data_IF_069396386366
#
_entry.id   IF_069396386366
#
_cell.length_a   1.000
_cell.length_b   1.000
_cell.length_c   1.000
_cell.angle_alpha   90.00
_cell.angle_beta   90.00
_cell.angle_gamma   90.00
#
_symmetry.space_group_name_H-M   'P 1'
#
loop_
_entity.id
_entity.type
_entity.pdbx_description
1 polymer ?
#
# COMPACT_ATOMS: atom_id res chain seq x y z
N UNK A 1 -14.56 -2.49 -66.26
CA UNK A 1 -15.07 -1.10 -66.13
C UNK A 1 -16.48 -1.99 -65.32
N UNK A 2 -16.42 -2.12 -63.82
CA UNK A 2 -16.86 -1.28 -62.98
C UNK A 2 -16.12 -1.39 -61.65
N UNK A 3 -16.66 -0.25 -60.80
CA UNK A 3 -16.28 -0.47 -59.38
C UNK A 3 -15.38 -0.47 -58.33
N UNK A 4 -14.32 -0.13 -58.02
CA UNK A 4 -13.70 -0.38 -56.61
C UNK A 4 -14.66 -0.30 -55.46
N UNK A 5 -14.09 -0.76 -54.41
CA UNK A 5 -14.96 -1.08 -53.71
C UNK A 5 -13.95 -0.50 -52.06
N UNK A 6 -14.57 0.72 -51.41
CA UNK A 6 -14.25 1.69 -50.35
C UNK A 6 -14.35 0.38 -49.35
N UNK A 7 -13.12 -0.10 -48.73
CA UNK A 7 -13.03 -0.53 -47.17
C UNK A 7 -12.49 0.26 -46.54
N UNK A 8 -12.71 1.48 -45.39
CA UNK A 8 -12.63 1.99 -44.60
C UNK A 8 -11.76 1.00 -43.21
N UNK A 9 -10.65 0.99 -43.13
CA UNK A 9 -9.58 0.59 -42.34
C UNK A 9 -9.09 1.32 -41.41
N UNK A 10 -9.77 1.64 -40.57
CA UNK A 10 -9.42 2.47 -39.12
C UNK A 10 -8.98 2.36 -38.30
N UNK A 11 -7.17 2.59 -38.50
CA UNK A 11 -6.28 2.12 -37.78
C UNK A 11 -6.24 2.79 -36.39
N UNK A 12 -6.14 1.71 -35.09
CA UNK A 12 -6.58 1.99 -33.63
C UNK A 12 -4.53 2.26 -33.72
N UNK A 13 -4.36 3.58 -33.92
CA UNK A 13 -3.19 4.33 -33.30
C UNK A 13 -3.24 3.84 -31.41
N UNK A 14 -2.34 2.99 -31.17
CA UNK A 14 -1.89 3.03 -29.69
C UNK A 14 -1.40 4.09 -29.60
N UNK A 15 -1.42 5.20 -28.69
CA UNK A 15 -0.88 6.17 -28.17
C UNK A 15 0.33 5.46 -27.07
N UNK A 16 1.77 5.30 -27.84
CA UNK A 16 2.90 5.01 -27.23
C UNK A 16 2.94 6.48 -26.24
N UNK A 17 2.38 6.45 -24.67
CA UNK A 17 2.98 7.45 -23.84
C UNK A 17 4.73 7.10 -23.96
N UNK A 18 5.24 8.20 -24.98
CA UNK A 18 6.76 8.78 -24.89
C UNK A 18 6.93 8.80 -23.50
N UNK A 19 8.02 7.76 -21.99
CA UNK A 19 8.21 7.92 -21.40
C UNK A 19 9.22 9.33 -20.93
N UNK A 20 8.82 10.64 -21.19
CA UNK A 20 9.69 11.74 -21.43
C UNK A 20 10.73 12.02 -19.70
N UNK A 21 11.88 10.84 -20.16
CA UNK A 21 12.93 10.31 -18.94
C UNK A 21 14.14 11.07 -18.78
N UNK A 22 14.31 12.48 -19.21
CA UNK A 22 15.29 13.66 -19.37
C UNK A 22 14.59 14.63 -18.70
N UNK A 23 14.66 14.93 -17.69
CA UNK A 23 14.18 16.43 -17.38
C UNK A 23 16.10 17.52 -16.70
N UNK A 24 16.37 18.09 -18.27
CA UNK A 24 17.58 18.94 -18.17
C UNK A 24 18.83 17.63 -17.75
N UNK A 25 19.49 16.78 -18.33
CA UNK A 25 20.17 16.10 -18.38
C UNK A 25 20.94 15.68 -16.98
N UNK A 26 20.26 15.52 -15.99
CA UNK A 26 20.51 14.98 -14.84
C UNK A 26 19.33 13.47 -14.52
N UNK A 27 20.37 12.52 -13.92
CA UNK A 27 19.74 11.25 -13.46
C UNK A 27 18.21 11.83 -12.90
N UNK A 28 17.42 10.69 -13.09
CA UNK A 28 16.16 10.90 -12.74
C UNK A 28 16.14 10.28 -11.66
N UNK A 29 16.30 11.34 -10.41
CA UNK A 29 15.80 10.86 -9.16
C UNK A 29 14.41 10.58 -8.36
N UNK A 30 13.51 10.13 -8.77
CA UNK A 30 12.23 10.00 -8.29
C UNK A 30 11.74 8.96 -8.67
N UNK A 31 11.96 8.05 -7.59
CA UNK A 31 11.26 6.33 -7.85
C UNK A 31 10.03 6.43 -8.91
N UNK A 32 9.02 6.93 -8.98
CA UNK A 32 8.19 7.12 -9.97
C UNK A 32 8.90 6.62 -11.35
N UNK A 33 9.90 7.79 -12.11
CA UNK A 33 10.46 8.03 -13.26
C UNK A 33 11.39 6.85 -13.41
N UNK A 34 12.04 6.17 -11.85
CA UNK A 34 12.86 5.07 -11.89
C UNK A 34 12.96 3.85 -12.49
N UNK A 35 10.78 3.79 -11.91
CA UNK A 35 10.12 2.38 -11.97
C UNK A 35 9.52 2.62 -13.69
N UNK A 36 9.57 3.76 -14.00
CA UNK A 36 8.94 4.06 -15.58
C UNK A 36 9.90 3.57 -16.33
N UNK A 37 11.15 4.02 -16.68
CA UNK A 37 12.47 3.48 -17.18
C UNK A 37 12.44 1.53 -17.30
N UNK A 38 12.05 0.87 -16.42
CA UNK A 38 11.80 -0.63 -16.32
C UNK A 38 10.51 -0.95 -16.81
N UNK A 39 9.39 -0.26 -16.37
CA UNK A 39 8.08 -0.75 -16.73
C UNK A 39 7.89 -1.31 -18.15
N UNK A 40 8.64 -1.69 -19.05
CA UNK A 40 8.46 -1.78 -20.37
C UNK A 40 9.31 -3.36 -20.42
N UNK A 41 9.96 -3.35 -19.96
CA UNK A 41 11.45 -4.74 -19.89
C UNK A 41 10.30 -5.73 -18.51
N UNK A 42 10.23 -5.20 -17.53
CA UNK A 42 9.87 -6.08 -15.97
C UNK A 42 8.18 -6.06 -16.15
N UNK A 43 7.71 -7.75 -15.64
CA UNK A 43 6.28 -8.02 -15.40
C UNK A 43 5.81 -6.95 -14.41
N UNK A 44 4.56 -6.59 -15.09
CA UNK A 44 3.73 -5.57 -13.95
C UNK A 44 3.89 -5.51 -12.17
N UNK A 45 3.88 -4.90 -11.44
CA UNK A 45 3.92 -4.85 -10.33
C UNK A 45 3.25 -5.77 -9.23
N UNK A 46 2.02 -5.77 -9.62
CA UNK A 46 0.96 -6.71 -9.59
C UNK A 46 1.26 -8.42 -10.05
N UNK A 47 1.78 -8.54 -10.63
CA UNK A 47 1.85 -9.63 -11.20
C UNK A 47 2.11 -11.09 -10.19
N UNK A 48 1.46 -12.03 -10.75
CA UNK A 48 2.08 -13.14 -10.32
C UNK A 48 3.39 -13.72 -9.52
N UNK A 49 4.28 -13.28 -10.32
CA UNK A 49 6.15 -13.42 -9.86
C UNK A 49 6.11 -12.38 -8.84
N UNK A 50 5.97 -10.72 -8.62
CA UNK A 50 6.22 -10.48 -7.71
C UNK A 50 5.73 -10.32 -6.36
N UNK A 51 4.48 -11.03 -5.79
CA UNK A 51 3.99 -11.26 -5.31
C UNK A 51 4.71 -12.20 -4.10
N UNK A 52 4.74 -13.56 -4.45
CA UNK A 52 5.67 -14.66 -4.18
C UNK A 52 7.32 -14.34 -4.08
N UNK A 53 8.19 -13.33 -4.69
CA UNK A 53 9.02 -13.16 -4.12
C UNK A 53 9.04 -12.25 -3.50
N UNK A 54 8.47 -11.01 -3.28
CA UNK A 54 8.55 -10.10 -2.64
C UNK A 54 8.00 -10.76 -0.63
N UNK A 55 7.48 -11.54 -0.76
CA UNK A 55 6.79 -12.42 0.36
C UNK A 55 8.35 -13.50 0.78
N UNK A 56 8.62 -14.03 0.36
CA UNK A 56 9.96 -14.51 0.35
C UNK A 56 11.03 -13.75 0.50
N UNK A 57 11.12 -12.79 0.04
CA UNK A 57 12.39 -11.68 0.48
C UNK A 57 12.09 -11.16 2.01
N UNK A 58 11.01 -10.62 1.99
CA UNK A 58 10.64 -10.15 3.39
C UNK A 58 11.03 -11.26 4.34
N UNK A 59 10.76 -12.78 4.03
CA UNK A 59 10.78 -13.80 5.06
C UNK A 59 12.06 -13.87 5.65
N UNK A 60 13.02 -13.61 4.63
CA UNK A 60 14.22 -14.46 4.31
C UNK A 60 14.96 -12.80 5.17
N UNK A 61 14.80 -12.10 5.05
CA UNK A 61 14.93 -10.35 5.89
C UNK A 61 14.08 -10.82 7.31
N UNK A 62 13.51 -11.42 7.53
CA UNK A 62 13.06 -11.16 8.91
C UNK A 62 12.68 -9.96 9.35
N UNK A 63 11.27 -9.58 8.27
CA UNK A 63 10.84 -7.97 8.07
C UNK A 63 9.69 -8.20 9.49
N UNK A 64 10.02 -7.41 10.40
CA UNK A 64 9.15 -7.21 11.58
C UNK A 64 7.34 -6.64 11.42
N UNK A 65 6.70 -7.39 11.36
CA UNK A 65 5.53 -7.21 11.14
C UNK A 65 4.67 -6.37 12.23
N UNK A 66 5.60 -5.62 13.52
CA UNK A 66 4.97 -5.20 14.49
C UNK A 66 5.35 -3.65 14.03
N UNK A 67 6.62 -3.64 14.14
CA UNK A 67 7.63 -2.44 13.72
C UNK A 67 7.70 -1.95 12.07
N UNK A 68 6.92 -2.71 11.26
CA UNK A 68 6.81 -2.30 9.78
C UNK A 68 8.43 -1.89 9.83
N UNK A 69 9.33 -2.45 10.35
CA UNK A 69 10.74 -2.65 10.07
C UNK A 69 11.54 -3.99 9.55
N UNK A 70 12.76 -3.37 8.73
CA UNK A 70 13.68 -4.50 8.01
C UNK A 70 15.39 -4.16 8.70
N UNK A 71 15.76 -5.16 9.29
CA UNK A 71 17.03 -5.16 9.38
C UNK A 71 17.72 -3.92 9.30
N UNK A 72 18.68 -3.54 10.44
CA UNK A 72 19.60 -2.55 10.13
C UNK A 72 20.89 -2.84 9.06
N UNK A 73 21.31 -1.79 8.24
CA UNK A 73 22.30 -1.81 7.24
C UNK A 73 23.71 -2.38 7.43
N UNK A 74 24.63 -2.95 6.50
CA UNK A 74 25.12 -3.94 6.38
C UNK A 74 26.41 -2.85 7.49
N UNK A 75 27.19 -3.48 8.72
CA UNK A 75 28.12 -3.03 8.99
C UNK A 75 29.40 -2.63 8.29
N UNK A 76 30.38 -2.04 8.00
CA UNK A 76 31.37 -1.73 7.37
C UNK A 76 32.33 -3.57 7.16
N UNK A 77 32.46 -4.01 8.46
CA UNK A 77 32.78 -5.62 8.38
C UNK A 77 32.06 -6.13 7.60
N UNK A 78 30.91 -6.61 7.61
CA UNK A 78 30.59 -6.96 6.84
C UNK A 78 30.56 -6.70 5.22
N UNK A 79 30.60 -5.46 5.19
CA UNK A 79 31.24 -4.88 3.81
C UNK A 79 32.19 -5.36 2.86
N UNK A 80 33.58 -5.55 4.21
CA UNK A 80 34.61 -5.65 3.78
C UNK A 80 35.29 -7.76 3.42
N UNK A 81 33.76 -8.25 3.53
CA UNK A 81 33.68 -9.77 3.79
C UNK A 81 33.12 -10.09 2.51
N UNK A 82 32.69 -9.30 1.08
CA UNK A 82 32.50 -9.58 -0.24
C UNK A 82 33.21 -9.33 -1.04
N UNK A 83 34.58 -9.41 -1.16
CA UNK A 83 35.76 -9.10 -1.65
C UNK A 83 35.32 -10.09 -2.71
N UNK A 84 35.32 -11.45 -2.69
CA UNK A 84 35.88 -12.12 -3.36
C UNK A 84 34.45 -12.94 -4.47
N UNK A 85 32.96 -12.39 -4.05
CA UNK A 85 31.69 -13.49 -4.08
C UNK A 85 31.12 -12.42 -5.91
N UNK A 86 31.44 -13.74 -6.78
CA UNK A 86 30.85 -13.12 -8.54
C UNK A 86 29.17 -13.59 -8.40
N UNK A 87 28.24 -12.32 -8.90
CA UNK A 87 26.89 -13.34 -9.07
C UNK A 87 27.11 -14.51 -9.69
N UNK A 88 27.46 -15.24 -10.84
CA UNK A 88 27.98 -16.20 -11.73
C UNK A 88 28.37 -17.24 -10.33
N UNK A 89 29.22 -17.28 -9.73
CA UNK A 89 29.87 -18.07 -8.17
C UNK A 89 28.76 -18.24 -7.31
N UNK A 90 28.23 -17.49 -7.06
CA UNK A 90 26.84 -17.71 -5.90
C UNK A 90 25.59 -18.62 -6.92
N UNK A 91 25.36 -18.11 -7.75
CA UNK A 91 24.73 -18.92 -8.44
C UNK A 91 24.92 -20.42 -9.00
N UNK A 92 25.84 -20.70 -9.46
CA UNK A 92 26.53 -21.81 -9.40
C UNK A 92 26.78 -22.86 -8.37
N UNK A 93 27.19 -22.07 -7.14
CA UNK A 93 27.26 -22.97 -6.21
C UNK A 93 26.04 -23.66 -5.76
N UNK A 94 25.26 -25.36 -5.86
CA UNK A 94 24.25 -25.39 -5.30
C UNK A 94 24.21 -26.79 -4.28
N UNK A 95 25.37 -26.67 -3.61
CA UNK A 95 26.33 -27.55 -2.29
C UNK A 95 25.07 -27.40 -1.30
N UNK A 96 24.62 -26.21 -1.20
CA UNK A 96 23.99 -25.79 0.41
C UNK A 96 22.68 -27.14 -0.03
N UNK A 97 22.28 -26.77 -1.10
CA UNK A 97 20.59 -27.74 -1.61
C UNK A 97 21.06 -29.00 -1.22
N UNK A 98 22.19 -29.60 -1.84
CA UNK A 98 22.34 -31.24 -1.63
C UNK A 98 22.66 -31.43 -0.15
N UNK A 99 22.83 -30.62 1.30
CA UNK A 99 22.95 -30.87 2.57
C UNK A 99 21.86 -30.93 2.76
N UNK A 100 20.92 -30.08 2.08
CA UNK A 100 19.26 -29.97 2.67
C UNK A 100 18.47 -31.34 3.15
N UNK A 101 18.24 -32.37 2.42
CA UNK A 101 17.69 -33.46 3.28
C UNK A 101 18.21 -34.10 4.67
N UNK A 102 19.10 -33.67 5.16
CA UNK A 102 19.97 -34.48 6.69
C UNK A 102 19.16 -33.61 7.61
N UNK A 103 19.60 -32.25 7.46
CA UNK A 103 19.52 -31.46 8.61
C UNK A 103 18.18 -30.48 9.01
N UNK A 104 17.20 -30.68 8.08
CA UNK A 104 16.01 -29.92 7.74
C UNK A 104 14.41 -30.77 7.72
N UNK A 105 14.84 -32.01 7.57
CA UNK A 105 13.75 -33.26 7.46
C UNK A 105 12.72 -32.79 8.88
N UNK A 106 13.38 -32.21 10.26
CA UNK A 106 12.69 -32.31 11.20
C UNK A 106 11.78 -30.95 11.25
N UNK A 107 12.14 -30.17 9.94
CA UNK A 107 11.09 -28.63 10.23
C UNK A 107 10.30 -28.59 9.21
N UNK A 108 8.85 -28.95 10.14
CA UNK A 108 7.36 -28.96 9.01
C UNK A 108 6.92 -27.68 8.94
N UNK A 109 7.75 -26.46 8.89
CA UNK A 109 7.32 -25.12 8.36
C UNK A 109 8.45 -24.61 6.91
N UNK A 110 7.61 -25.01 6.04
CA UNK A 110 8.56 -24.56 4.99
C UNK A 110 9.28 -23.43 4.78
N UNK A 111 9.05 -22.61 5.73
CA UNK A 111 9.22 -20.86 5.18
C UNK A 111 10.50 -20.84 6.64
N UNK A 112 10.36 -21.55 8.00
CA UNK A 112 11.83 -21.87 8.90
C UNK A 112 13.03 -22.48 8.12
N UNK A 113 12.53 -23.40 7.32
CA UNK A 113 13.75 -24.11 6.35
C UNK A 113 13.94 -23.59 5.68
N UNK A 114 13.73 -22.88 4.76
CA UNK A 114 13.94 -21.93 3.83
C UNK A 114 14.93 -20.70 4.74
N UNK A 115 14.40 -20.38 5.31
CA UNK A 115 15.18 -18.91 6.05
C UNK A 115 16.78 -19.99 6.60
N UNK A 116 16.06 -21.03 6.85
CA UNK A 116 17.88 -21.52 7.63
C UNK A 116 18.94 -22.03 6.87
N UNK A 117 18.35 -22.84 5.78
CA UNK A 117 19.24 -23.03 3.92
C UNK A 117 20.00 -21.50 4.33
N UNK A 118 18.83 -20.88 3.97
CA UNK A 118 19.86 -18.93 3.44
C UNK A 118 20.83 -18.70 4.24
N UNK A 119 20.77 -18.50 5.56
CA UNK A 119 21.47 -18.04 6.50
C UNK A 119 22.68 -19.16 6.71
N UNK A 120 22.78 -20.50 6.59
CA UNK A 120 23.18 -21.20 6.01
C UNK A 120 24.83 -21.22 5.04
N UNK A 121 23.80 -21.26 3.94
CA UNK A 121 24.36 -20.37 2.86
C UNK A 121 25.43 -19.25 3.10
N UNK A 122 24.99 -18.00 3.42
CA UNK A 122 25.42 -16.97 3.96
C UNK A 122 26.85 -17.15 4.73
N UNK A 123 26.50 -17.35 5.90
CA UNK A 123 27.43 -18.49 6.60
C UNK A 123 28.68 -18.76 5.88
N UNK A 124 29.16 -19.61 4.85
CA UNK A 124 30.11 -20.41 4.24
C UNK A 124 30.43 -19.13 3.63
N UNK A 125 29.96 -17.63 3.32
CA UNK A 125 30.85 -16.30 3.18
C UNK A 125 31.06 -15.96 4.27
N UNK A 126 30.99 -16.05 5.36
CA UNK A 126 30.87 -15.03 6.26
C UNK A 126 30.14 -13.99 6.64
N UNK A 127 28.76 -13.81 5.95
CA UNK A 127 28.02 -13.34 6.28
C UNK A 127 26.81 -14.03 7.06
N UNK A 128 26.56 -13.01 8.77
CA UNK A 128 26.04 -13.87 9.74
C UNK A 128 24.78 -13.18 9.31
N UNK A 129 24.01 -12.88 8.37
CA UNK A 129 22.64 -12.08 8.23
C UNK A 129 22.53 -11.81 7.00
N UNK A 130 21.12 -11.47 6.81
CA UNK A 130 20.54 -11.06 6.00
C UNK A 130 19.85 -9.28 5.98
N UNK A 131 20.60 -8.75 5.24
CA UNK A 131 20.41 -7.01 4.71
C UNK A 131 20.21 -7.01 3.44
N UNK A 132 19.93 -5.72 3.29
CA UNK A 132 20.19 -4.54 2.06
C UNK A 132 20.65 -3.57 2.46
N UNK A 133 21.55 -2.98 1.73
CA UNK A 133 21.97 -1.53 1.34
C UNK A 133 20.95 -0.52 0.98
N UNK A 134 19.95 -0.17 2.33
CA UNK A 134 19.26 0.62 2.21
C UNK A 134 19.57 2.37 2.19
N UNK A 135 20.64 2.70 1.74
CA UNK A 135 20.95 3.86 1.29
C UNK A 135 20.73 3.95 0.09
N UNK A 136 20.63 3.24 -0.60
CA UNK A 136 21.44 2.49 -2.68
C UNK A 136 22.38 3.02 -2.64
N UNK A 137 23.63 3.39 -2.05
CA UNK A 137 24.76 3.57 -2.62
C UNK A 137 24.94 2.90 -4.23
N UNK A 138 24.74 4.18 -4.92
CA UNK A 138 25.50 3.33 -6.70
C UNK A 138 26.43 2.59 -6.92
N UNK A 139 26.22 1.56 -7.41
CA UNK A 139 27.61 0.11 -7.42
C UNK A 139 27.80 -0.68 -6.31
N UNK A 140 26.40 -0.27 -5.13
CA UNK A 140 26.97 -1.04 -4.22
C UNK A 140 26.62 -2.63 -4.52
N UNK A 141 27.71 -3.32 -4.30
CA UNK A 141 27.82 -4.66 -4.31
C UNK A 141 27.15 -5.57 -3.69
N UNK A 142 26.85 -4.93 -2.26
CA UNK A 142 26.43 -5.52 -1.40
C UNK A 142 24.66 -5.70 -2.02
N UNK A 143 24.24 -4.92 -2.46
CA UNK A 143 22.93 -5.38 -3.16
C UNK A 143 22.44 -6.36 -4.22
N UNK A 144 23.55 -6.16 -4.72
CA UNK A 144 24.08 -7.21 -6.13
C UNK A 144 24.16 -8.56 -5.84
N UNK A 145 25.24 -8.85 -4.75
CA UNK A 145 25.40 -10.23 -4.14
C UNK A 145 24.26 -10.68 -3.31
N UNK A 146 23.82 -10.33 -2.42
CA UNK A 146 21.86 -10.12 -1.46
C UNK A 146 21.37 -10.52 -2.58
N UNK A 147 21.45 -9.99 -3.68
CA UNK A 147 20.15 -10.11 -4.87
C UNK A 147 20.37 -11.37 -5.13
N UNK A 148 21.65 -12.09 -6.01
CA UNK A 148 21.71 -13.18 -6.23
C UNK A 148 21.87 -14.40 -5.27
N UNK A 149 21.80 -14.36 -4.68
CA UNK A 149 21.31 -15.13 -3.19
C UNK A 149 19.86 -15.35 -2.90
N UNK A 150 19.06 -14.45 -2.89
CA UNK A 150 17.64 -14.52 -2.79
C UNK A 150 16.79 -15.16 -4.00
N UNK A 151 18.02 -14.98 -5.33
CA UNK A 151 17.34 -15.46 -6.50
C UNK A 151 17.44 -16.80 -6.01
N UNK A 152 19.19 -17.53 -6.33
CA UNK A 152 19.29 -18.42 -5.78
C UNK A 152 18.21 -19.51 -5.50
N UNK A 153 17.96 -18.92 -4.16
CA UNK A 153 17.13 -19.92 -2.94
C UNK A 153 15.38 -19.74 -3.45
N UNK A 154 15.33 -18.53 -4.05
CA UNK A 154 13.76 -18.58 -4.60
C UNK A 154 13.44 -19.73 -5.92
N UNK A 155 14.66 -19.46 -6.33
CA UNK A 155 14.41 -20.43 -7.43
C UNK A 155 14.13 -22.04 -7.61
N UNK A 156 14.87 -21.91 -6.06
CA UNK A 156 15.46 -23.56 -5.28
C UNK A 156 13.83 -23.72 -4.60
N UNK A 157 13.22 -23.33 -4.31
CA UNK A 157 12.15 -23.35 -3.04
C UNK A 157 11.33 -22.96 -4.33
N UNK A 158 11.03 -22.52 -5.38
CA UNK A 158 9.97 -23.07 -6.35
C UNK A 158 10.24 -23.67 -7.49
N UNK A 159 11.54 -24.28 -7.37
CA UNK A 159 11.29 -25.92 -8.01
C UNK A 159 11.05 -27.29 -7.71
N UNK A 160 11.17 -27.22 -5.63
CA UNK A 160 10.72 -28.02 -4.83
C UNK A 160 9.27 -28.23 -4.76
N UNK A 161 8.66 -26.57 -5.47
CA UNK A 161 6.95 -26.61 -5.24
C UNK A 161 6.54 -25.92 -4.01
N UNK A 162 7.33 -25.63 -3.26
CA UNK A 162 7.50 -24.48 -1.93
C UNK A 162 6.11 -23.25 -1.96
N UNK A 163 6.21 -23.10 -3.25
CA UNK A 163 5.08 -21.97 -3.74
C UNK A 163 3.69 -22.46 -4.07
N UNK A 164 3.62 -23.98 -4.23
CA UNK A 164 2.46 -24.33 -4.69
C UNK A 164 2.06 -24.41 -6.08
N UNK A 165 0.78 -24.00 -6.62
CA UNK A 165 0.40 -24.21 -7.78
C UNK A 165 0.31 -22.88 -8.36
N UNK A 166 1.27 -21.95 -8.25
CA UNK A 166 1.01 -20.59 -8.34
C UNK A 166 1.07 -20.42 -10.19
N UNK A 167 0.35 -19.46 -10.69
CA UNK A 167 0.31 -20.08 -12.25
C UNK A 167 1.26 -18.42 -12.37
N UNK A 168 2.98 -19.27 -12.35
CA UNK A 168 3.92 -17.89 -12.71
C UNK A 168 4.43 -18.27 -14.06
N UNK A 169 4.12 -17.17 -15.21
CA UNK A 169 4.54 -17.08 -16.30
C UNK A 169 6.37 -17.97 -16.30
N UNK A 170 6.44 -18.60 -16.70
CA UNK A 170 7.72 -19.05 -16.80
C UNK A 170 8.75 -17.73 -17.93
N UNK A 171 8.63 -17.25 -18.54
CA UNK A 171 9.26 -16.47 -19.15
C UNK A 171 9.65 -15.14 -18.70
N UNK A 172 8.80 -14.91 -17.58
CA UNK A 172 9.91 -13.96 -15.92
C UNK A 172 10.49 -15.12 -15.30
N UNK A 173 10.63 -16.11 -15.34
CA UNK A 173 12.07 -16.35 -14.25
C UNK A 173 13.30 -16.63 -15.26
N UNK A 174 13.57 -15.45 -15.36
CA UNK A 174 15.03 -15.41 -15.95
C UNK A 174 15.55 -15.02 -14.65
N UNK A 175 17.05 -15.09 -14.67
CA UNK A 175 17.81 -13.98 -13.61
C UNK A 175 17.81 -12.69 -13.82
N UNK A 176 17.81 -12.18 -15.19
CA UNK A 176 17.40 -10.19 -15.36
C UNK A 176 16.38 -9.86 -14.87
N UNK A 177 15.27 -10.59 -15.14
CA UNK A 177 13.71 -10.24 -14.71
C UNK A 177 13.96 -10.37 -12.80
N UNK A 178 14.11 -11.68 -12.65
CA UNK A 178 14.09 -11.23 -11.35
C UNK A 178 14.57 -10.93 -10.36
N UNK A 179 15.96 -10.04 -10.75
CA UNK A 179 17.26 -9.39 -10.47
C UNK A 179 16.33 -7.55 -10.45
N UNK A 180 15.94 -7.51 -12.11
CA UNK A 180 15.05 -6.83 -12.47
C UNK A 180 13.77 -6.16 -11.08
N UNK A 181 12.78 -7.05 -10.99
CA UNK A 181 11.73 -7.40 -10.21
C UNK A 181 12.30 -6.78 -8.67
N UNK A 182 13.25 -7.58 -7.95
CA UNK A 182 13.72 -7.56 -6.74
C UNK A 182 14.49 -6.41 -6.65
N UNK A 183 15.47 -5.68 -7.20
CA UNK A 183 15.86 -4.04 -7.38
C UNK A 183 14.69 -3.05 -7.60
N UNK A 184 13.98 -3.51 -8.17
CA UNK A 184 12.29 -2.46 -8.52
C UNK A 184 12.14 -2.93 -6.92
N UNK A 185 11.79 -3.21 -6.03
CA UNK A 185 11.39 -3.73 -4.89
C UNK A 185 11.90 -2.89 -3.80
N UNK A 186 13.28 -3.19 -3.72
CA UNK A 186 14.27 -3.05 -2.90
C UNK A 186 14.51 -1.11 -2.75
N UNK A 187 14.45 -0.89 -4.29
CA UNK A 187 14.25 1.01 -4.62
C UNK A 187 13.01 1.56 -3.43
N UNK A 188 11.86 0.70 -3.68
CA UNK A 188 10.50 0.90 -2.92
C UNK A 188 10.68 1.22 -1.66
N UNK A 189 11.52 -0.06 -1.13
CA UNK A 189 11.40 0.00 0.46
C UNK A 189 12.63 0.82 1.20
N UNK A 190 14.12 1.28 0.48
CA UNK A 190 14.73 1.90 0.73
C UNK A 190 14.10 3.42 0.69
N UNK A 191 13.09 3.64 -0.42
CA UNK A 191 12.15 5.24 -0.64
C UNK A 191 11.06 5.26 1.01
N UNK A 192 10.60 4.00 1.15
CA UNK A 192 10.07 3.84 1.94
C UNK A 192 10.58 4.53 3.69
N UNK A 193 11.80 4.00 3.74
CA UNK A 193 12.75 3.97 5.10
C UNK A 193 13.03 5.57 5.33
N UNK A 194 14.00 5.74 4.25
CA UNK A 194 14.11 7.11 3.91
C UNK A 194 13.19 8.32 4.30
N UNK A 195 11.88 8.10 3.78
CA UNK A 195 10.81 9.03 3.66
C UNK A 195 10.31 8.83 5.04
N UNK A 196 11.00 8.02 5.84
CA UNK A 196 9.98 7.51 7.35
C UNK A 196 8.86 7.17 7.37
N UNK A 197 8.36 6.86 5.92
CA UNK A 197 6.70 6.47 5.55
C UNK A 197 6.44 5.34 6.96
N UNK A 198 7.41 4.42 7.35
CA UNK A 198 6.49 3.24 8.58
C UNK A 198 6.79 4.04 10.03
N UNK A 199 7.14 5.77 9.95
CA UNK A 199 7.12 5.98 11.32
C UNK A 199 5.96 6.29 12.18
N UNK A 200 5.81 5.89 13.02
CA UNK A 200 4.36 5.48 13.59
C UNK A 200 2.93 6.42 13.93
N UNK A 201 3.83 7.91 13.69
CA UNK A 201 2.66 9.12 13.42
C UNK A 201 2.08 9.04 12.06
N UNK A 202 2.88 8.38 10.51
CA UNK A 202 2.48 8.56 9.59
C UNK A 202 1.91 7.01 9.41
N UNK A 203 2.00 5.87 9.76
CA UNK A 203 1.11 5.19 9.91
C UNK A 203 0.36 5.32 10.20
N UNK A 204 -0.24 6.04 11.51
CA UNK A 204 -1.18 6.76 11.76
C UNK A 204 -2.42 7.38 11.15
N UNK A 205 -1.83 8.42 10.32
CA UNK A 205 -2.16 9.08 9.62
C UNK A 205 -2.55 8.28 8.16
N UNK A 206 -1.60 7.65 7.66
CA UNK A 206 -2.25 6.43 6.64
C UNK A 206 -3.77 5.75 6.86
N UNK A 207 -3.28 5.05 8.53
CA UNK A 207 -4.51 4.07 9.19
C UNK A 207 -5.87 4.54 9.15
N UNK A 208 -5.53 6.27 9.84
CA UNK A 208 -6.56 6.87 9.95
C UNK A 208 -7.41 7.33 8.25
N UNK A 209 -7.06 7.44 7.22
CA UNK A 209 -7.12 7.76 6.19
C UNK A 209 -8.09 6.57 5.44
N UNK A 210 -7.41 5.26 5.38
CA UNK A 210 -7.87 3.94 4.99
C UNK A 210 -9.34 3.90 5.81
N UNK A 211 -9.19 3.94 6.95
CA UNK A 211 -10.45 4.01 7.73
C UNK A 211 -11.52 4.84 7.28
N UNK A 212 -11.38 5.94 7.07
CA UNK A 212 -12.49 7.23 6.98
C UNK A 212 -12.66 6.99 5.60
N UNK A 213 -12.41 5.99 4.43
CA UNK A 213 -12.16 5.83 2.86
C UNK A 213 -13.31 4.77 3.41
N UNK A 214 -13.21 3.83 4.78
CA UNK A 214 -14.18 2.31 4.54
C UNK A 214 -15.47 2.98 5.38
N UNK A 215 -15.21 3.94 5.92
CA UNK A 215 -16.58 4.92 6.51
C UNK A 215 -17.09 5.56 5.88
N UNK A 216 -16.65 6.25 4.87
CA UNK A 216 -17.39 7.44 3.39
C UNK A 216 -18.00 5.95 2.64
N UNK A 217 -17.11 4.95 2.58
CA UNK A 217 -17.96 3.85 1.27
C UNK A 217 -19.25 3.16 1.62
N UNK A 218 -19.03 2.83 3.30
CA UNK A 218 -20.18 2.31 4.32
C UNK A 218 -21.65 3.38 4.08
N UNK A 219 -21.50 4.97 4.47
CA UNK A 219 -22.11 5.61 4.53
C UNK A 219 -22.81 5.51 3.04
N UNK A 220 -21.96 5.94 2.32
CA UNK A 220 -22.18 5.91 0.72
C UNK A 220 -23.27 5.07 0.34
N UNK A 221 -22.81 3.74 0.79
CA UNK A 221 -23.84 2.41 0.56
C UNK A 221 -25.21 2.56 0.99
N UNK A 222 -24.95 3.25 2.14
CA UNK A 222 -25.98 2.90 2.98
C UNK A 222 -26.92 4.61 2.32
N UNK A 223 -26.82 5.48 2.51
CA UNK A 223 -27.40 6.79 1.81
C UNK A 223 -27.92 6.02 0.08
N UNK A 224 -27.12 5.61 -0.78
CA UNK A 224 -28.05 5.32 -2.23
C UNK A 224 -28.62 4.07 -1.27
N UNK A 225 -28.45 2.91 -0.34
CA UNK A 225 -29.76 1.64 -0.36
C UNK A 225 -31.15 2.45 0.34
N UNK A 226 -30.94 3.39 1.26
CA UNK A 226 -32.18 3.88 2.09
C UNK A 226 -32.90 5.35 1.38
N UNK A 227 -31.93 6.39 1.17
CA UNK A 227 -32.12 7.73 0.64
C UNK A 227 -32.44 7.78 -1.10
N UNK A 228 -31.82 6.79 -1.53
CA UNK A 228 -31.65 6.78 -2.82
C UNK A 228 -30.54 7.82 -3.72
N UNK A 229 -30.04 7.59 -4.77
CA UNK A 229 -29.08 8.45 -5.68
C UNK A 229 -28.62 9.78 -5.51
N UNK A 230 -29.82 10.64 -5.52
CA UNK A 230 -29.81 11.88 -5.30
C UNK A 230 -29.56 12.47 -3.84
N UNK A 231 -29.21 11.58 -2.67
CA UNK A 231 -28.77 12.30 -1.44
C UNK A 231 -27.25 11.81 -0.96
N UNK A 232 -26.97 10.96 -2.38
CA UNK A 232 -25.45 10.95 -2.49
C UNK A 232 -24.41 12.39 -2.52
N UNK A 233 -25.52 13.72 -2.96
CA UNK A 233 -24.80 14.86 -3.15
C UNK A 233 -24.39 15.55 -1.67
N UNK A 234 -25.03 14.97 -0.61
CA UNK A 234 -24.97 15.14 0.61
C UNK A 234 -23.65 14.83 1.05
N UNK A 235 -22.84 13.73 0.21
CA UNK A 235 -21.54 13.07 1.11
C UNK A 235 -20.75 13.01 0.09
N UNK A 236 -20.38 14.01 -1.10
CA UNK A 236 -19.58 13.74 -2.12
C UNK A 236 -18.40 13.28 -1.91
N UNK A 237 -17.66 13.71 -1.03
CA UNK A 237 -16.09 12.88 -0.74
C UNK A 237 -15.83 12.06 0.70
N UNK A 238 -15.07 11.44 0.79
CA UNK A 238 -14.20 10.74 1.95
C UNK A 238 -14.24 11.90 3.01
N UNK A 239 -13.73 13.12 2.93
CA UNK A 239 -13.27 14.42 3.65
C UNK A 239 -14.72 14.52 4.58
N UNK A 240 -15.46 14.39 3.60
CA UNK A 240 -17.39 14.42 4.71
C UNK A 240 -17.04 13.82 6.10
N UNK A 241 -16.11 12.33 6.25
CA UNK A 241 -16.09 12.12 7.32
C UNK A 241 -14.60 12.21 8.31
N UNK A 242 -15.28 12.65 9.99
CA UNK A 242 -14.27 13.06 10.73
C UNK A 242 -13.19 11.59 10.97
N UNK A 243 -11.68 12.00 10.63
CA UNK A 243 -10.95 10.98 11.46
C UNK A 243 -10.76 10.17 12.56
N UNK A 244 -11.55 11.51 13.45
CA UNK A 244 -11.84 10.94 15.06
C UNK A 244 -13.06 9.85 15.02
N UNK A 245 -13.75 9.56 14.26
CA UNK A 245 -14.87 8.95 14.14
C UNK A 245 -14.47 7.10 14.32
N UNK A 246 -13.22 6.92 14.39
CA UNK A 246 -12.94 5.55 14.02
C UNK A 246 -11.72 5.22 15.27
N UNK A 247 -11.71 5.17 16.56
CA UNK A 247 -11.18 4.88 17.95
C UNK A 247 -11.43 3.28 18.01
N UNK A 248 -10.73 1.99 18.02
CA UNK A 248 -11.54 1.25 18.32
C UNK A 248 -11.38 0.27 19.87
N UNK A 249 -10.56 1.36 20.41
CA UNK A 249 -9.51 1.08 21.65
C UNK A 249 -10.06 2.13 22.54
N UNK A 250 -10.41 3.74 22.31
CA UNK A 250 -10.45 4.41 22.82
C UNK A 250 -12.11 5.18 22.98
N UNK A 251 -13.22 4.21 22.79
CA UNK A 251 -14.54 4.59 22.79
C UNK A 251 -15.51 4.38 23.93
N UNK A 252 -14.90 5.47 24.27
CA UNK A 252 -15.87 6.37 25.23
C UNK A 252 -15.90 8.14 24.64
N UNK A 253 -16.63 7.97 23.04
CA UNK A 253 -16.58 9.51 23.02
C UNK A 253 -17.68 9.82 23.22
N UNK A 254 -17.94 11.22 23.66
CA UNK A 254 -18.57 12.31 24.76
C UNK A 254 -19.60 13.10 23.63
N UNK A 255 -21.19 13.05 24.21
CA UNK A 255 -22.11 12.94 23.53
C UNK A 255 -22.83 14.37 23.57
N UNK A 256 -22.95 15.05 22.28
CA UNK A 256 -23.71 15.93 22.09
C UNK A 256 -25.43 15.60 21.71
N UNK A 257 -25.75 15.43 22.83
CA UNK A 257 -27.55 15.53 23.19
C UNK A 257 -28.16 16.15 22.40
N UNK A 258 -28.88 15.36 21.07
CA UNK A 258 -29.57 15.70 20.22
C UNK A 258 -30.92 15.13 19.97
N UNK A 259 -32.02 15.67 19.83
CA UNK A 259 -33.61 14.72 20.60
C UNK A 259 -33.92 13.86 19.40
N UNK A 260 -33.36 13.95 18.22
CA UNK A 260 -34.06 13.73 16.85
C UNK A 260 -32.83 11.96 16.54
N UNK A 261 -32.30 11.44 17.19
CA UNK A 261 -31.64 10.05 17.26
C UNK A 261 -32.41 9.11 17.55
N UNK A 262 -33.17 8.47 16.96
CA UNK A 262 -33.74 7.18 17.59
C UNK A 262 -32.81 6.13 18.34
N UNK A 263 -33.19 5.42 19.25
CA UNK A 263 -32.32 4.53 20.26
C UNK A 263 -32.05 3.32 19.61
N UNK A 264 -32.03 3.02 18.15
CA UNK A 264 -31.91 2.08 17.55
C UNK A 264 -30.67 2.00 16.27
N UNK A 265 -29.67 1.29 16.56
CA UNK A 265 -28.14 1.19 15.89
C UNK A 265 -27.17 2.38 15.19
N UNK A 266 -26.29 2.44 16.15
CA UNK A 266 -25.00 2.34 15.75
C UNK A 266 -24.25 3.10 17.20
N UNK A 267 -24.42 2.81 18.65
CA UNK A 267 -24.12 3.62 19.36
C UNK A 267 -23.94 2.40 20.80
N UNK A 268 -22.76 1.91 20.44
CA UNK A 268 -22.86 0.58 21.63
C UNK A 268 -21.63 1.43 22.68
N UNK A 269 -20.59 2.47 22.13
CA UNK A 269 -19.93 3.02 23.20
C UNK A 269 -20.14 4.42 23.40
N UNK A 270 -20.82 5.57 23.69
CA UNK A 270 -20.81 7.13 24.15
C UNK A 270 -21.34 7.19 25.17
N UNK A 271 -21.15 8.11 25.63
CA UNK A 271 -21.21 8.79 27.29
C UNK A 271 -21.52 10.58 26.90
N UNK A 272 -22.45 11.30 28.06
CA UNK A 272 -22.42 12.45 27.74
C UNK A 272 -21.03 13.89 28.09
N UNK A 273 -20.96 14.75 26.97
CA UNK A 273 -20.08 15.38 27.17
C UNK A 273 -21.00 16.51 27.68
N UNK A 274 -19.54 17.30 28.72
CA UNK A 274 -19.46 18.66 29.55
C UNK A 274 -18.23 19.67 28.36
N UNK A 275 -17.41 18.52 28.09
CA UNK A 275 -16.04 19.73 27.03
C UNK A 275 -16.58 19.63 25.72
N UNK A 276 -16.11 20.83 25.07
CA UNK A 276 -15.96 21.27 23.90
C UNK A 276 -14.60 21.03 23.39
N UNK A 277 -14.03 20.62 22.71
CA UNK A 277 -12.56 20.53 22.31
C UNK A 277 -12.28 21.74 21.00
N UNK A 278 -12.21 23.00 21.64
CA UNK A 278 -12.20 23.95 20.05
C UNK A 278 -10.55 23.65 19.41
N UNK A 279 -10.23 23.06 19.37
CA UNK A 279 -9.26 22.95 18.39
C UNK A 279 -9.45 21.72 17.68
N UNK A 280 -10.81 20.76 17.94
CA UNK A 280 -11.25 19.81 17.07
C UNK A 280 -11.52 19.81 15.34
N UNK A 281 -10.84 19.12 14.31
CA UNK A 281 -10.94 19.45 13.03
C UNK A 281 -12.21 18.95 12.66
N UNK A 282 -13.17 20.09 11.59
CA UNK A 282 -14.27 19.85 11.30
C UNK A 282 -14.26 19.36 9.68
N UNK A 283 -15.21 18.59 10.09
CA UNK A 283 -15.86 18.42 8.52
C UNK A 283 -15.86 19.12 7.41
N UNK A 284 -14.76 18.72 6.11
CA UNK A 284 -15.04 20.14 5.02
C UNK A 284 -15.74 19.30 3.99
N UNK A 285 -16.29 20.20 3.51
CA UNK A 285 -17.07 19.67 1.93
C UNK A 285 -18.51 19.46 1.94
N UNK A 286 -19.26 19.58 3.13
CA UNK A 286 -20.34 19.45 3.93
C UNK A 286 -21.36 21.04 3.42
N UNK A 287 -22.33 20.53 2.66
CA UNK A 287 -23.62 21.52 3.20
C UNK A 287 -23.78 22.92 4.34
N UNK A 288 -23.47 23.91 3.48
CA UNK A 288 -24.11 25.06 4.46
C UNK A 288 -24.45 24.97 6.03
N UNK A 289 -25.94 24.55 5.81
CA UNK A 289 -26.69 24.10 6.73
C UNK A 289 -26.62 22.66 7.30
N UNK A 290 -25.55 22.50 7.07
CA UNK A 290 -24.84 21.35 8.28
C UNK A 290 -23.51 21.65 9.47
N UNK A 291 -23.67 23.20 9.38
CA UNK A 291 -22.91 23.69 10.22
C UNK A 291 -23.85 24.52 11.02
N UNK A 292 -23.09 24.65 12.18
CA UNK A 292 -24.05 25.77 13.42
C UNK A 292 -23.85 26.89 12.84
N UNK A 293 -25.32 28.18 12.25
CA UNK A 293 -24.93 29.01 11.93
C UNK A 293 -24.21 30.26 12.49
N UNK A 294 -24.07 29.91 14.27
CA UNK A 294 -23.17 30.80 14.75
C UNK A 294 -22.10 31.12 14.71
N UNK A 295 -21.48 29.77 14.42
CA UNK A 295 -19.99 29.14 14.43
C UNK A 295 -19.67 29.50 13.16
N UNK A 296 -20.40 29.06 11.89
CA UNK A 296 -20.02 29.57 10.59
C UNK A 296 -19.68 30.94 10.02
N UNK A 297 -20.57 31.52 10.73
CA UNK A 297 -20.90 32.66 10.18
C UNK A 297 -19.77 33.32 11.30
N UNK A 298 -19.55 32.83 12.09
CA UNK A 298 -18.02 33.65 12.90
C UNK A 298 -16.69 33.47 12.15
N UNK A 299 -16.66 32.55 11.24
CA UNK A 299 -15.44 32.53 10.31
C UNK A 299 -15.33 33.78 9.94
N UNK A 300 -14.18 34.08 9.10
CA UNK A 300 -13.39 34.23 8.26
C UNK A 300 -13.68 33.83 6.74
N UNK A 301 -13.34 34.52 5.72
CA UNK A 301 -13.52 34.08 4.17
C UNK A 301 -12.57 33.12 3.85
N UNK A 302 -11.18 33.02 4.39
CA UNK A 302 -10.19 32.33 4.44
C UNK A 302 -10.25 30.80 4.65
N UNK A 303 -11.24 31.10 6.36
CA UNK A 303 -11.49 29.41 6.97
C UNK A 303 -13.01 29.12 6.08
N UNK A 304 -13.89 29.96 5.43
CA UNK A 304 -14.74 29.54 4.94
C UNK A 304 -14.63 28.77 3.57
N UNK A 305 -13.48 29.58 2.65
CA UNK A 305 -12.60 28.66 1.25
C UNK A 305 -12.09 27.51 2.16
N UNK A 306 -11.46 27.52 2.72
CA UNK A 306 -10.65 26.08 3.55
C UNK A 306 -11.62 25.33 3.40
N UNK A 307 -12.47 25.27 4.24
CA UNK A 307 -14.17 24.52 4.64
C UNK A 307 -14.69 23.45 3.37
N UNK A 308 -14.20 23.93 2.20
CA UNK A 308 -14.83 23.72 0.95
C UNK A 308 -16.20 23.34 0.98
N UNK A 309 -17.25 24.23 2.23
CA UNK A 309 -18.90 24.50 2.18
C UNK A 309 -19.49 24.27 0.80
N UNK A 310 -20.24 23.25 0.47
CA UNK A 310 -21.54 23.34 -0.15
C UNK A 310 -22.38 24.44 0.05
N UNK A 311 -23.31 24.97 -0.97
CA UNK A 311 -24.50 25.51 -0.65
C UNK A 311 -25.37 25.24 -0.23
N UNK A 312 -25.92 25.64 0.63
CA UNK A 312 -27.31 25.15 1.41
C UNK A 312 -28.10 23.76 0.81
N UNK A 313 -28.19 22.91 1.43
CA UNK A 313 -28.95 21.25 0.55
C UNK A 313 -30.33 21.60 0.87
N UNK A 314 -31.22 21.73 -0.15
CA UNK A 314 -32.86 21.86 0.41
C UNK A 314 -33.36 20.47 0.34
N UNK A 315 -32.28 19.60 0.27
CA UNK A 315 -32.57 18.03 0.71
C UNK A 315 -32.66 17.46 2.33
N UNK A 316 -31.67 18.40 2.55
CA UNK A 316 -31.36 18.18 4.23
C UNK A 316 -33.14 18.45 5.11
N UNK A 317 -33.75 19.85 4.07
CA UNK A 317 -34.79 19.83 4.34
C UNK A 317 -36.00 19.02 4.91
N UNK A 318 -36.19 18.33 3.78
CA UNK A 318 -37.01 17.02 3.22
C UNK A 318 -36.58 15.57 3.76
N UNK A 319 -35.26 15.64 4.09
CA UNK A 319 -34.60 14.39 4.93
C UNK A 319 -35.56 13.61 5.79
N UNK A 320 -35.74 14.95 6.35
CA UNK A 320 -36.13 14.18 8.03
C UNK A 320 -37.95 13.23 7.67
N UNK A 321 -38.35 14.18 7.01
CA UNK A 321 -39.36 13.89 6.31
C UNK A 321 -39.15 12.21 6.09
N UNK A 322 -38.52 11.95 5.00
CA UNK A 322 -38.04 10.84 4.35
C UNK A 322 -37.87 9.58 5.06
N UNK A 323 -36.89 10.40 6.12
CA UNK A 323 -36.14 9.01 7.17
C UNK A 323 -37.71 8.77 7.99
N UNK A 324 -38.62 9.62 8.38
CA UNK A 324 -39.97 9.28 9.07
C UNK A 324 -40.30 7.86 8.17
N UNK A 325 -41.01 8.94 6.56
CA UNK A 325 -41.45 7.68 6.03
C UNK A 325 -41.07 6.33 5.75
N UNK A 326 -39.63 6.09 5.85
CA UNK A 326 -38.93 4.92 5.49
C UNK A 326 -38.98 3.79 6.65
N UNK A 327 -39.04 4.58 7.89
CA UNK A 327 -38.84 3.96 9.63
C UNK A 327 -40.30 3.36 9.58
N UNK A 328 -41.26 4.57 8.80
CA UNK A 328 -43.17 3.87 9.09
C UNK A 328 -43.21 2.46 8.24
N UNK A 329 -42.95 2.84 7.09
CA UNK A 329 -42.95 1.62 5.88
C UNK A 329 -42.12 0.40 5.92
N UNK A 330 -41.51 -0.17 7.51
CA UNK A 330 -41.24 -1.03 7.46
C UNK A 330 -41.83 -1.94 8.20
N UNK A 331 -42.53 -2.93 8.07
CA UNK A 331 -42.58 -3.61 8.74
C UNK A 331 -42.31 -4.67 9.90
#
# INVERSE_FOLDING_TARGET
MPSYLDSNSTSFAHKTHQVRNWKHGAVVKSLKANNALVASSLPKSNSQICRPLAKFTRMLLEYNNIHKSYPLEHTCEERLQLQYLTQEATMSDQRIFVLEPAVLSSLTDNSARQKMVFLADLQQYGMQRATFDWSLKEGCRWNQVMTSFVIKHWIHAKERGDFGNLPINPSHITHTKLEGILMRWIRGKASDIRSGRNAPEKLRVIENNKKKRQLFKYRHDSFERHLGQESLKLIPDADCCSETEWEPDQTKHKKVGLVWRTSRRFDQCRVDTSDINPKAAVCCGLPQNCYDPVWYDSLDDDKKIKLKSQPPSELLNSLANRIEQIVIAQP
#
